data_IF_063432530070
#
_entry.id   IF_063432530070
#
_cell.length_a   1.000
_cell.length_b   1.000
_cell.length_c   1.000
_cell.angle_alpha   90.00
_cell.angle_beta   90.00
_cell.angle_gamma   90.00
#
_symmetry.space_group_name_H-M   'P 1'
#
loop_
_entity.id
_entity.type
_entity.pdbx_description
1 polymer ?
#
# COMPACT_ATOMS: atom_id res chain seq x y z
N UNK A 1 31.39 7.66 5.80
CA UNK A 1 30.50 8.25 5.57
C UNK A 1 29.58 9.25 5.91
N UNK A 2 29.66 10.54 5.73
CA UNK A 2 29.01 11.80 6.25
C UNK A 2 27.13 11.24 5.73
N UNK A 3 26.69 11.47 6.34
CA UNK A 3 25.26 10.66 6.45
C UNK A 3 24.27 12.27 6.11
N UNK A 4 24.12 13.17 6.62
CA UNK A 4 23.73 14.54 7.08
C UNK A 4 22.85 14.75 7.68
N UNK A 5 22.24 13.94 8.29
CA UNK A 5 21.66 13.32 9.49
C UNK A 5 22.46 12.99 11.05
N UNK A 6 21.77 12.62 12.14
CA UNK A 6 22.25 11.73 12.96
C UNK A 6 21.65 10.86 12.83
N UNK A 7 22.29 9.20 12.97
CA UNK A 7 21.62 7.89 12.81
C UNK A 7 21.57 8.12 14.41
N UNK A 8 20.11 6.61 14.37
CA UNK A 8 19.71 6.40 15.43
C UNK A 8 19.08 7.50 15.97
N UNK A 9 18.80 8.49 15.52
CA UNK A 9 18.01 9.79 15.77
C UNK A 9 16.56 9.73 15.21
N UNK A 10 15.29 10.48 15.98
CA UNK A 10 14.29 10.98 15.35
C UNK A 10 14.46 12.10 15.12
N UNK A 11 14.19 13.07 13.92
CA UNK A 11 14.19 14.29 13.44
C UNK A 11 12.83 14.32 13.66
N UNK A 12 12.44 15.63 14.37
CA UNK A 12 11.44 16.25 13.98
C UNK A 12 11.20 17.37 13.11
N UNK A 13 9.98 17.24 12.23
CA UNK A 13 10.35 17.95 11.14
C UNK A 13 9.67 17.51 9.56
N UNK A 14 9.21 18.08 8.81
CA UNK A 14 8.92 17.71 7.36
C UNK A 14 9.37 16.81 6.63
N UNK A 15 9.10 15.57 6.32
CA UNK A 15 10.00 15.07 5.65
C UNK A 15 10.99 15.35 4.25
N UNK A 16 10.17 16.31 3.81
CA UNK A 16 10.48 16.83 2.09
C UNK A 16 11.90 17.68 2.55
N UNK A 17 11.64 18.59 3.40
CA UNK A 17 12.81 18.98 4.39
C UNK A 17 13.97 18.60 4.90
N UNK A 18 13.47 17.18 5.51
CA UNK A 18 14.56 16.16 6.42
C UNK A 18 15.35 14.93 5.43
N UNK A 19 14.41 15.03 4.34
CA UNK A 19 14.91 13.96 3.11
C UNK A 19 16.05 14.94 2.67
N UNK A 20 15.69 16.27 2.53
CA UNK A 20 16.91 16.72 1.64
C UNK A 20 18.22 17.29 2.69
N UNK A 21 18.21 16.88 4.35
CA UNK A 21 19.47 17.02 4.31
C UNK A 21 20.18 15.51 4.50
N UNK A 22 19.58 14.69 3.92
CA UNK A 22 20.40 13.32 4.06
C UNK A 22 21.20 13.21 2.87
N UNK A 23 22.44 13.14 2.87
CA UNK A 23 23.63 12.50 2.08
C UNK A 23 22.85 11.08 0.73
N UNK A 24 22.80 11.73 -0.32
CA UNK A 24 22.71 10.20 -1.55
C UNK A 24 23.31 9.64 -1.21
N UNK A 25 22.61 8.21 -1.59
CA UNK A 25 23.46 6.85 -1.45
C UNK A 25 23.65 6.47 0.14
N UNK A 26 23.14 6.64 0.96
CA UNK A 26 23.52 6.13 2.50
C UNK A 26 22.71 5.19 3.42
N UNK A 27 21.01 5.03 2.51
CA UNK A 27 20.03 4.09 3.42
C UNK A 27 20.07 3.21 2.96
N UNK A 28 19.97 2.17 3.52
CA UNK A 28 19.97 0.42 3.05
C UNK A 28 18.34 0.13 2.37
N UNK A 29 17.57 0.70 3.41
CA UNK A 29 16.15 0.25 3.63
C UNK A 29 15.00 1.43 4.06
N UNK A 30 13.94 1.67 3.29
CA UNK A 30 13.17 3.00 3.76
C UNK A 30 12.14 1.93 3.73
N UNK A 31 11.25 1.93 5.07
CA UNK A 31 9.32 1.44 5.13
C UNK A 31 9.04 3.10 5.37
N UNK A 32 8.24 3.32 4.47
CA UNK A 32 7.09 4.49 4.28
C UNK A 32 5.66 3.96 4.38
N UNK A 33 5.21 4.74 5.80
CA UNK A 33 3.75 4.53 5.63
C UNK A 33 3.10 6.00 5.60
N UNK A 34 3.28 6.71 4.57
CA UNK A 34 3.05 7.75 4.81
C UNK A 34 1.02 8.09 4.87
N UNK A 35 0.56 9.47 5.41
CA UNK A 35 -0.73 9.62 5.63
C UNK A 35 -1.80 9.03 4.01
N UNK A 36 -3.08 8.47 4.67
CA UNK A 36 -3.12 7.83 3.29
C UNK A 36 -4.58 8.59 1.78
N UNK A 37 -4.55 9.96 2.65
CA UNK A 37 -5.31 11.29 2.41
C UNK A 37 -6.82 10.95 2.22
N UNK A 38 -7.60 10.28 3.99
CA UNK A 38 -8.79 9.08 3.96
C UNK A 38 -9.37 10.23 4.52
N UNK A 39 -8.68 11.22 4.82
CA UNK A 39 -9.33 12.02 6.27
C UNK A 39 -9.36 11.76 7.76
N UNK A 40 -8.24 11.19 7.87
CA UNK A 40 -7.77 10.59 9.30
C UNK A 40 -7.36 11.89 10.09
N UNK A 41 -7.66 12.13 11.17
CA UNK A 41 -7.74 13.41 12.10
C UNK A 41 -5.90 13.09 12.83
N UNK A 42 -5.06 13.70 12.44
CA UNK A 42 -4.05 13.80 12.81
C UNK A 42 -3.89 15.33 13.86
N UNK A 43 -3.00 15.55 14.13
CA UNK A 43 -2.70 16.79 15.53
C UNK A 43 -2.15 17.95 14.55
N UNK A 44 -1.53 17.74 13.74
CA UNK A 44 -0.64 18.84 12.65
C UNK A 44 -1.04 18.59 11.58
N UNK A 45 -1.54 17.59 10.71
CA UNK A 45 -1.68 17.80 9.47
C UNK A 45 -2.60 17.21 9.08
N UNK A 46 -3.00 17.43 7.79
CA UNK A 46 -4.68 17.49 7.26
C UNK A 46 -4.47 16.61 6.12
N UNK A 47 -5.11 15.46 6.25
CA UNK A 47 -5.62 14.33 5.57
C UNK A 47 -6.45 14.05 4.62
N UNK A 48 -6.90 15.39 3.97
CA UNK A 48 -7.48 15.87 3.09
C UNK A 48 -7.58 16.37 1.81
N UNK A 49 -6.36 16.15 1.32
CA UNK A 49 -6.06 17.18 0.28
C UNK A 49 -6.48 16.88 -0.97
N UNK A 50 -6.17 17.84 -1.93
CA UNK A 50 -6.39 17.59 -3.17
C UNK A 50 -6.18 16.39 -4.16
N UNK A 51 -6.41 15.74 -4.73
CA UNK A 51 -5.57 14.23 -5.76
C UNK A 51 -4.62 14.60 -6.07
N UNK A 52 -4.48 15.63 -6.80
CA UNK A 52 -3.46 16.25 -7.47
C UNK A 52 -2.13 16.71 -6.72
N UNK A 53 -2.62 17.23 -5.62
CA UNK A 53 -1.66 18.10 -4.45
C UNK A 53 -1.02 16.81 -4.00
N UNK A 54 -1.58 15.96 -3.61
CA UNK A 54 -1.59 14.75 -2.51
C UNK A 54 -0.30 13.95 -3.45
N UNK A 55 -0.67 13.94 -4.75
CA UNK A 55 0.28 13.10 -5.96
C UNK A 55 1.54 13.51 -5.68
N UNK A 56 1.50 14.54 -5.93
CA UNK A 56 2.81 15.86 -6.45
C UNK A 56 3.49 15.58 -5.27
N UNK A 57 2.96 16.13 -3.80
CA UNK A 57 3.60 15.75 -2.72
C UNK A 57 4.35 14.10 -2.49
N UNK A 58 3.49 13.26 -3.01
CA UNK A 58 3.88 12.00 -2.96
C UNK A 58 5.27 11.48 -3.83
N UNK A 59 4.93 11.89 -5.03
CA UNK A 59 6.04 11.86 -6.14
C UNK A 59 7.54 12.30 -5.49
N UNK A 60 7.28 14.21 -4.81
CA UNK A 60 8.16 14.53 -3.88
C UNK A 60 9.26 13.95 -2.65
N UNK A 61 8.91 13.06 -1.94
CA UNK A 61 8.91 12.32 -1.25
C UNK A 61 9.43 10.87 -1.80
N UNK A 62 8.44 10.18 -2.45
CA UNK A 62 9.27 8.83 -3.49
C UNK A 62 10.51 9.80 -4.00
N UNK A 63 11.11 10.79 -4.22
CA UNK A 63 11.83 10.76 -5.52
C UNK A 63 12.71 11.08 -4.65
N UNK A 64 12.84 11.96 -2.86
CA UNK A 64 13.76 12.12 -2.11
C UNK A 64 14.39 10.53 -1.54
N UNK A 65 13.22 8.96 -1.37
CA UNK A 65 13.93 8.33 -0.74
C UNK A 65 14.63 7.71 -1.75
N UNK A 66 13.97 7.80 -3.53
CA UNK A 66 14.97 6.95 -4.11
C UNK A 66 16.68 7.48 -4.43
N UNK A 67 16.58 9.35 -4.21
CA UNK A 67 18.02 9.68 -4.22
C UNK A 67 18.92 9.21 -2.45
N UNK A 68 18.22 9.25 -1.36
CA UNK A 68 19.03 8.61 -0.25
C UNK A 68 19.22 7.06 -0.47
N UNK A 69 18.25 6.68 -0.59
CA UNK A 69 19.05 4.91 -0.78
C UNK A 69 20.18 4.30 -1.63
N UNK A 70 20.98 3.38 -1.40
CA UNK A 70 22.26 2.91 -1.58
C UNK A 70 21.89 2.21 -3.04
N UNK A 71 22.64 2.06 -3.61
CA UNK A 71 22.27 1.38 -5.15
C UNK A 71 21.54 -0.04 -5.36
N UNK A 72 22.00 -0.59 -3.94
CA UNK A 72 21.42 -1.95 -3.82
C UNK A 72 19.94 -1.59 -2.50
N UNK A 73 19.54 -0.39 -2.14
CA UNK A 73 18.78 -0.70 -1.42
C UNK A 73 17.03 -0.66 -1.80
N UNK A 74 16.50 -1.36 -0.72
CA UNK A 74 15.29 -1.39 -0.74
C UNK A 74 14.21 -0.43 -0.13
N UNK A 75 13.03 0.01 -1.14
CA UNK A 75 11.94 0.50 -0.13
C UNK A 75 10.68 -0.13 -0.43
N UNK A 76 10.24 0.05 0.69
CA UNK A 76 8.32 -0.71 1.25
C UNK A 76 7.72 0.56 1.41
N UNK A 77 6.41 0.62 0.40
CA UNK A 77 5.12 1.84 0.86
C UNK A 77 4.09 0.91 1.46
N UNK A 78 3.43 1.31 2.19
CA UNK A 78 2.28 1.30 2.64
C UNK A 78 1.43 1.69 2.51
N UNK A 79 0.31 1.38 1.51
CA UNK A 79 -0.76 2.39 0.99
C UNK A 79 -2.55 1.98 0.94
N UNK A 80 -3.28 2.56 1.48
CA UNK A 80 -4.70 2.05 0.91
C UNK A 80 -4.80 2.34 -0.29
N UNK A 81 -6.62 1.67 -0.67
CA UNK A 81 -6.69 1.59 -1.79
C UNK A 81 -6.65 2.80 -2.87
N UNK A 82 -7.23 3.59 -2.15
CA UNK A 82 -7.24 5.09 -2.93
C UNK A 82 -6.19 5.34 -4.12
N UNK A 83 -4.67 5.38 -3.64
CA UNK A 83 -3.68 5.83 -4.39
C UNK A 83 -2.64 4.67 -4.56
N UNK A 84 -3.21 3.58 -4.58
CA UNK A 84 -2.31 1.89 -4.54
C UNK A 84 -1.42 2.36 -5.85
N UNK A 85 -2.57 2.45 -6.76
CA UNK A 85 -2.60 2.18 -8.42
C UNK A 85 -1.61 3.38 -8.63
N UNK A 86 -1.59 4.61 -8.41
CA UNK A 86 -1.04 5.75 -8.74
C UNK A 86 0.01 5.71 -8.41
N UNK A 87 0.34 5.69 -6.96
CA UNK A 87 1.82 5.44 -6.15
C UNK A 87 2.82 4.49 -6.72
N UNK A 88 1.87 3.39 -7.21
CA UNK A 88 2.85 1.97 -8.04
C UNK A 88 3.44 2.70 -9.39
N UNK A 89 2.84 3.50 -9.97
CA UNK A 89 2.99 4.09 -11.56
C UNK A 89 4.25 5.09 -10.97
N UNK A 90 3.41 6.03 -10.24
CA UNK A 90 4.73 7.03 -10.29
C UNK A 90 6.16 6.54 -9.80
N UNK A 91 6.20 5.72 -8.68
CA UNK A 91 7.19 5.00 -8.05
C UNK A 91 7.99 4.30 -9.50
N UNK A 92 7.35 3.80 -10.05
CA UNK A 92 8.04 2.45 -11.18
C UNK A 92 8.00 3.26 -12.41
N UNK A 93 7.50 4.42 -12.89
CA UNK A 93 7.86 4.78 -14.30
C UNK A 93 8.03 6.36 -14.26
N UNK A 94 8.16 7.09 -13.28
CA UNK A 94 8.39 8.65 -12.78
C UNK A 94 9.44 8.76 -12.19
N UNK A 95 9.46 7.75 -11.42
CA UNK A 95 11.11 7.88 -9.85
C UNK A 95 11.92 7.44 -10.11
N UNK A 96 11.72 6.02 -11.20
CA UNK A 96 12.34 5.00 -11.39
C UNK A 96 13.28 3.42 -10.91
N UNK A 97 12.14 3.25 -9.83
CA UNK A 97 11.97 2.04 -8.82
C UNK A 97 11.62 0.89 -9.61
N UNK A 98 11.89 -0.21 -9.43
CA UNK A 98 11.56 -1.28 -9.70
C UNK A 98 10.71 -2.21 -8.59
N UNK A 99 9.62 -2.58 -9.18
CA UNK A 99 8.29 -3.12 -8.39
C UNK A 99 8.59 -4.66 -8.31
N UNK A 100 9.26 -5.24 -7.45
CA UNK A 100 9.79 -6.59 -7.05
C UNK A 100 8.64 -7.41 -6.95
N UNK A 101 7.60 -6.71 -5.88
CA UNK A 101 6.69 -7.44 -5.66
C UNK A 101 5.11 -6.23 -5.22
N UNK A 102 3.97 -6.72 -5.19
CA UNK A 102 2.68 -6.41 -4.96
C UNK A 102 2.42 -7.14 -3.67
N UNK A 103 2.74 -6.96 -2.46
CA UNK A 103 2.16 -7.45 -1.44
C UNK A 103 0.89 -7.06 -0.82
N UNK A 104 -0.12 -8.00 -0.67
CA UNK A 104 -1.37 -8.12 -0.09
C UNK A 104 -1.43 -8.24 1.26
N UNK A 105 -1.10 -7.18 2.01
CA UNK A 105 -1.38 -7.47 4.19
C UNK A 105 -2.58 -7.24 4.32
N UNK A 106 -3.70 -8.72 4.51
CA UNK A 106 -4.81 -8.34 4.76
C UNK A 106 -4.87 -9.18 6.49
N UNK A 107 -6.03 -8.50 6.70
CA UNK A 107 -6.17 -8.49 8.24
C UNK A 107 -7.70 -8.62 8.43
N UNK A 108 -8.39 -9.25 9.38
CA UNK A 108 -9.67 -9.71 9.36
C UNK A 108 -10.29 -8.89 9.92
N UNK A 109 -10.30 -7.88 10.95
CA UNK A 109 -11.19 -6.95 11.14
C UNK A 109 -11.28 -5.42 10.55
N UNK A 110 -12.26 -4.91 9.42
CA UNK A 110 -11.99 -4.37 8.53
C UNK A 110 -13.17 -2.83 8.80
N UNK A 111 -13.07 -2.31 7.84
CA UNK A 111 -13.97 -1.25 7.61
C UNK A 111 -15.29 -1.25 7.12
N UNK A 112 -16.26 -1.79 8.03
CA UNK A 112 -17.99 -1.97 7.37
C UNK A 112 -18.06 -1.14 6.45
N UNK A 113 -18.41 -1.11 5.17
CA UNK A 113 -18.67 -0.38 4.33
C UNK A 113 -20.42 -0.91 3.50
N UNK A 114 -20.81 0.50 3.52
CA UNK A 114 -22.24 0.19 3.57
C UNK A 114 -23.01 -0.07 1.39
N UNK A 115 -21.89 0.48 0.57
CA UNK A 115 -22.24 0.00 -0.93
C UNK A 115 -21.16 -1.09 -1.55
N UNK A 116 -20.46 -1.86 -0.55
CA UNK A 116 -19.28 -2.56 -0.94
C UNK A 116 -18.90 -3.84 -0.44
N UNK A 117 -17.54 -4.30 -0.57
CA UNK A 117 -16.81 -5.13 0.61
C UNK A 117 -16.42 -4.58 1.41
N UNK A 118 -16.51 -5.09 2.44
CA UNK A 118 -15.48 -4.84 3.41
C UNK A 118 -13.95 -4.45 3.34
N UNK A 119 -13.42 -3.30 3.52
CA UNK A 119 -11.39 -2.63 3.58
C UNK A 119 -11.19 -3.55 4.69
N UNK A 120 -10.20 -4.46 3.96
CA UNK A 120 -9.89 -5.92 5.14
C UNK A 120 -7.93 -6.04 4.72
N UNK A 121 -7.37 -4.97 3.80
CA UNK A 121 -6.32 -4.99 3.38
C UNK A 121 -5.17 -3.44 3.50
N UNK A 122 -4.07 -4.00 3.60
CA UNK A 122 -3.47 -2.47 3.08
C UNK A 122 -2.30 -3.21 1.77
N UNK A 123 -2.21 -2.05 0.76
CA UNK A 123 -1.25 -2.88 -0.02
C UNK A 123 0.01 -2.41 0.51
N UNK A 124 1.17 -2.95 0.66
CA UNK A 124 2.12 -2.85 0.47
C UNK A 124 3.31 -2.87 -0.95
N UNK A 125 3.88 -1.91 -1.31
CA UNK A 125 4.78 -2.51 -2.48
C UNK A 125 6.34 -2.61 -2.00
N UNK A 126 6.51 -3.51 -2.31
CA UNK A 126 8.20 -3.83 -2.53
C UNK A 126 8.88 -3.35 -3.78
N UNK A 127 9.38 -1.84 -3.66
CA UNK A 127 10.06 -1.71 -4.47
C UNK A 127 12.26 -1.90 -4.21
N UNK A 128 12.88 -1.27 -5.63
CA UNK A 128 14.09 -1.40 -5.50
C UNK A 128 14.42 -0.99 -5.96
N UNK A 129 15.89 -0.35 -6.17
CA UNK A 129 16.75 0.25 -7.49
C UNK A 129 16.86 -0.50 -8.03
N UNK A 130 17.65 -1.94 -8.08
CA UNK A 130 18.20 -2.72 -9.00
C UNK A 130 17.49 -4.16 -8.66
N UNK A 131 16.73 -4.72 -10.00
CA UNK A 131 16.03 -6.15 -9.16
C UNK A 131 17.32 -7.26 -9.27
N UNK A 132 18.59 -6.85 -10.14
CA UNK A 132 19.63 -8.08 -9.68
C UNK A 132 20.57 -8.05 -8.20
N UNK A 133 21.24 -6.64 -8.41
CA UNK A 133 21.96 -6.48 -7.13
C UNK A 133 21.33 -6.21 -5.71
N UNK A 134 19.87 -5.80 -5.72
CA UNK A 134 18.78 -5.50 -4.28
C UNK A 134 18.64 -6.45 -3.58
N UNK A 135 19.11 -5.75 -2.35
CA UNK A 135 19.37 -7.20 -1.08
C UNK A 135 17.93 -7.95 -0.71
N UNK A 136 17.96 -9.30 -0.90
CA UNK A 136 17.28 -10.17 -0.51
C UNK A 136 17.51 -11.19 0.50
N UNK A 137 17.14 -11.50 1.46
CA UNK A 137 17.66 -12.15 2.77
C UNK A 137 17.04 -13.46 2.83
N UNK A 138 16.80 -14.29 0.99
CA UNK A 138 16.09 -15.42 1.07
C UNK A 138 16.29 -16.63 1.78
N UNK A 139 17.34 -16.37 2.22
CA UNK A 139 18.03 -17.71 3.40
C UNK A 139 17.59 -17.62 4.76
N UNK A 140 17.15 -15.87 5.29
CA UNK A 140 17.36 -16.13 6.65
C UNK A 140 16.15 -16.74 7.39
N UNK A 141 16.10 -17.85 8.21
CA UNK A 141 15.39 -18.81 8.33
C UNK A 141 13.92 -18.14 9.37
N UNK A 142 13.93 -16.87 10.01
CA UNK A 142 13.19 -15.97 10.46
C UNK A 142 12.41 -15.34 9.37
N UNK A 143 12.34 -15.37 8.33
CA UNK A 143 11.35 -15.06 6.97
C UNK A 143 11.12 -16.61 6.30
N UNK A 144 11.50 -17.56 6.54
CA UNK A 144 11.14 -18.45 5.70
C UNK A 144 9.68 -19.33 6.47
N UNK A 145 8.96 -20.42 5.96
CA UNK A 145 7.68 -20.72 6.55
C UNK A 145 7.63 -22.11 5.57
N UNK A 146 7.22 -23.21 6.58
CA UNK A 146 7.01 -24.37 6.03
C UNK A 146 6.51 -24.43 4.73
N UNK A 147 6.71 -25.94 4.07
CA UNK A 147 5.61 -25.75 2.93
C UNK A 147 4.88 -26.58 2.82
N UNK A 148 3.13 -26.89 2.12
CA UNK A 148 3.04 -27.88 2.54
C UNK A 148 3.25 -29.41 1.45
N UNK A 149 4.40 -29.07 0.80
CA UNK A 149 5.23 -30.38 0.32
C UNK A 149 6.34 -30.84 1.60
N UNK A 150 6.26 -30.28 2.69
CA UNK A 150 7.21 -30.92 3.87
C UNK A 150 5.78 -31.33 4.78
N UNK A 151 4.64 -30.36 4.85
CA UNK A 151 3.57 -30.71 6.23
C UNK A 151 2.52 -31.84 5.58
N UNK A 152 1.97 -31.91 4.64
CA UNK A 152 1.18 -32.27 4.05
C UNK A 152 1.32 -33.52 3.64
N UNK A 153 2.63 -33.55 1.91
CA UNK A 153 2.84 -34.07 1.34
C UNK A 153 3.76 -34.95 1.68
N UNK A 154 4.89 -34.76 2.76
CA UNK A 154 6.07 -35.35 2.67
C UNK A 154 7.18 -35.96 1.73
N UNK A 155 6.96 -34.94 0.76
CA UNK A 155 7.65 -34.86 -0.20
C UNK A 155 9.16 -34.71 -0.13
N UNK A 156 9.95 -35.86 -0.89
CA UNK A 156 11.21 -35.75 -0.53
C UNK A 156 12.18 -34.38 -1.35
N UNK A 157 11.70 -33.88 -2.43
CA UNK A 157 11.58 -32.61 -3.10
C UNK A 157 11.77 -31.40 -2.22
N UNK A 158 11.08 -31.20 -1.37
CA UNK A 158 10.51 -30.39 -0.13
C UNK A 158 11.83 -29.44 0.08
N UNK A 159 11.90 -28.36 0.16
CA UNK A 159 13.39 -27.76 0.73
C UNK A 159 13.29 -27.77 2.04
N UNK A 160 13.96 -28.51 3.11
CA UNK A 160 13.83 -28.10 4.11
C UNK A 160 13.91 -27.43 5.09
N UNK A 161 14.69 -26.55 4.33
CA UNK A 161 14.80 -25.06 5.04
C UNK A 161 13.40 -24.11 4.64
N UNK A 162 12.43 -24.93 4.31
CA UNK A 162 11.11 -23.94 4.01
C UNK A 162 11.38 -23.25 2.53
N UNK A 163 10.01 -22.94 2.73
CA UNK A 163 9.30 -21.80 1.53
C UNK A 163 9.88 -20.26 1.66
N UNK A 164 10.07 -19.71 1.07
CA UNK A 164 9.28 -17.73 1.23
C UNK A 164 7.82 -17.47 1.23
N UNK A 165 7.30 -16.77 2.14
CA UNK A 165 5.63 -16.78 2.52
C UNK A 165 5.21 -15.98 0.66
N UNK A 166 3.74 -16.39 0.60
CA UNK A 166 3.98 -15.94 -1.07
C UNK A 166 3.85 -14.44 -0.50
N UNK A 167 3.29 -13.46 -1.89
CA UNK A 167 2.80 -11.96 -1.96
C UNK A 167 1.48 -12.08 -1.28
N UNK A 168 0.94 -12.55 -0.77
CA UNK A 168 -0.45 -12.60 -0.23
C UNK A 168 -0.41 -12.81 1.07
N UNK A 169 -0.11 -11.83 2.30
CA UNK A 169 -0.25 -12.10 3.87
C UNK A 169 -1.29 -11.93 4.46
N UNK A 170 -1.63 -13.36 4.34
CA UNK A 170 -3.46 -13.41 4.59
C UNK A 170 -3.90 -14.21 6.43
N UNK A 171 -4.62 -13.93 6.83
CA UNK A 171 -5.72 -15.37 7.12
C UNK A 171 -6.17 -16.39 5.92
N UNK A 172 -5.92 -17.54 6.12
CA UNK A 172 -6.41 -18.60 5.31
C UNK A 172 -7.81 -19.32 6.44
N UNK A 173 -8.63 -19.94 6.38
CA UNK A 173 -9.65 -20.99 7.10
C UNK A 173 -9.44 -22.02 7.70
N UNK A 174 -8.07 -22.27 7.64
CA UNK A 174 -7.18 -23.50 8.49
C UNK A 174 -6.52 -22.98 10.31
N UNK A 175 -6.91 -21.29 10.04
CA UNK A 175 -6.41 -20.31 10.91
C UNK A 175 -7.43 -20.27 12.18
N UNK A 176 -8.37 -20.87 12.19
CA UNK A 176 -9.97 -21.05 13.03
C UNK A 176 -10.41 -22.00 13.39
N UNK A 177 -9.76 -23.38 14.08
CA UNK A 177 -10.25 -24.62 14.16
C UNK A 177 -11.20 -25.16 14.59
N UNK A 178 -12.24 -24.29 14.95
CA UNK A 178 -13.63 -24.22 15.59
C UNK A 178 -14.33 -24.24 14.02
N UNK A 179 -13.69 -24.41 12.70
CA UNK A 179 -13.77 -24.21 11.42
C UNK A 179 -12.63 -24.76 10.49
N UNK A 180 -12.45 -25.32 9.84
CA UNK A 180 -11.76 -26.14 7.89
C UNK A 180 -10.28 -26.54 9.60
N UNK A 181 -9.89 -27.55 8.58
CA UNK A 181 -8.96 -28.78 8.92
C UNK A 181 -7.43 -28.19 8.81
N UNK A 182 -6.91 -29.63 9.42
CA UNK A 182 -5.38 -29.10 10.24
C UNK A 182 -4.08 -29.10 9.32
N UNK A 183 -4.09 -28.84 8.26
CA UNK A 183 -2.82 -29.05 7.17
C UNK A 183 -2.55 -27.87 6.43
N UNK A 184 -2.46 -26.51 6.82
CA UNK A 184 -1.77 -25.55 5.88
C UNK A 184 -0.99 -23.88 6.84
N UNK A 185 0.16 -23.89 6.33
CA UNK A 185 0.62 -22.28 6.11
C UNK A 185 0.30 -21.35 6.04
N UNK A 186 -0.11 -20.26 7.20
CA UNK A 186 -0.05 -18.80 6.63
C UNK A 186 0.60 -18.36 7.83
N UNK A 187 1.16 -16.97 7.46
CA UNK A 187 1.28 -15.88 8.60
C UNK A 187 0.42 -14.78 8.03
N UNK A 188 0.23 -14.47 9.95
CA UNK A 188 -0.68 -13.06 9.84
C UNK A 188 -0.16 -11.93 10.78
N UNK A 189 -0.13 -11.27 10.60
CA UNK A 189 -0.26 -10.08 11.22
C UNK A 189 -1.90 -9.27 11.59
N UNK A 190 -1.75 -9.09 12.58
CA UNK A 190 -3.59 -8.94 12.84
C UNK A 190 -2.96 -7.20 13.00
N UNK A 191 -4.02 -6.59 12.55
CA UNK A 191 -3.82 -4.73 13.10
C UNK A 191 -3.56 -4.34 14.73
N UNK A 192 -2.98 -3.96 14.84
CA UNK A 192 -2.47 -3.62 16.84
C UNK A 192 -3.91 -2.98 17.06
N UNK A 193 -4.22 -3.85 17.33
CA UNK A 193 -5.94 -3.33 18.12
C UNK A 193 -6.03 -2.79 19.43
N UNK A 194 -6.57 -1.78 20.05
CA UNK A 194 -6.29 -1.26 21.30
C UNK A 194 -6.24 -1.93 22.66
N UNK A 195 -6.66 -3.11 22.56
CA UNK A 195 -5.88 -4.70 23.90
C UNK A 195 -4.87 -5.34 23.58
N UNK A 196 -4.19 -4.85 22.70
CA UNK A 196 -2.89 -5.65 22.25
C UNK A 196 -2.06 -5.24 23.07
N UNK A 197 -0.97 -6.15 23.96
CA UNK A 197 0.30 -5.75 24.31
C UNK A 197 1.13 -4.71 23.85
N UNK A 198 1.41 -4.81 22.29
CA UNK A 198 2.00 -3.84 21.74
C UNK A 198 1.30 -2.56 21.46
N UNK A 199 0.11 -2.14 21.61
CA UNK A 199 -0.21 -1.01 21.29
C UNK A 199 0.08 0.15 22.52
N UNK A 200 0.37 1.39 22.06
CA UNK A 200 0.92 2.54 22.40
C UNK A 200 -0.11 3.35 23.19
N UNK A 201 -1.37 3.59 22.04
CA UNK A 201 -2.35 3.99 22.22
C UNK A 201 -2.40 5.38 22.06
N UNK A 202 -1.19 6.08 21.52
CA UNK A 202 -1.34 7.55 21.50
C UNK A 202 -1.18 7.53 19.79
N UNK A 203 -1.33 6.99 19.15
CA UNK A 203 -1.62 6.54 17.43
C UNK A 203 -2.49 5.79 17.11
N UNK A 204 -3.14 6.59 16.22
CA UNK A 204 -4.54 5.44 15.53
C UNK A 204 -3.85 4.13 15.37
N UNK A 205 -3.17 4.91 14.13
CA UNK A 205 -2.80 3.98 13.18
C UNK A 205 -1.56 2.73 13.13
N UNK A 206 -1.29 1.95 14.51
CA UNK A 206 0.12 1.32 14.58
C UNK A 206 0.14 0.39 13.86
N UNK A 207 1.65 0.66 13.30
CA UNK A 207 1.75 -1.03 12.25
C UNK A 207 2.31 -1.84 13.54
N UNK A 208 2.03 -3.34 12.94
CA UNK A 208 2.62 -4.11 14.15
C UNK A 208 4.11 -4.39 13.74
N UNK A 209 4.71 -4.55 15.34
CA UNK A 209 6.28 -5.11 15.17
C UNK A 209 6.77 -6.44 14.04
N UNK A 210 5.90 -7.60 14.42
CA UNK A 210 6.12 -8.32 13.93
C UNK A 210 5.77 -8.53 12.39
N UNK A 211 5.26 -7.66 11.25
CA UNK A 211 5.10 -7.57 10.13
C UNK A 211 6.33 -6.67 9.74
N UNK A 212 6.60 -5.37 10.63
CA UNK A 212 7.85 -4.88 9.91
C UNK A 212 9.37 -5.64 10.15
N UNK A 213 9.17 -6.40 11.00
CA UNK A 213 10.25 -7.16 11.20
C UNK A 213 10.58 -8.05 10.18
N UNK A 214 9.25 -8.90 9.58
CA UNK A 214 10.13 -9.57 8.02
C UNK A 214 10.49 -8.68 7.37
N UNK A 215 9.70 -7.71 7.16
CA UNK A 215 10.58 -6.89 6.04
C UNK A 215 11.60 -6.02 6.03
N UNK A 216 12.18 -5.69 7.29
CA UNK A 216 13.62 -5.20 7.85
C UNK A 216 14.60 -6.76 7.72
N UNK A 217 14.08 -7.88 8.69
CA UNK A 217 14.93 -8.91 8.09
C UNK A 217 14.90 -9.45 6.54
N UNK A 218 13.96 -8.89 5.66
CA UNK A 218 14.16 -9.67 4.64
C UNK A 218 15.06 -8.60 3.46
N UNK A 219 15.05 -7.28 3.98
CA UNK A 219 15.68 -6.41 2.85
C UNK A 219 16.86 -5.38 3.62
N UNK A 220 17.01 -5.90 4.70
CA UNK A 220 18.75 -5.33 5.75
C UNK A 220 19.31 -6.64 6.64
N UNK A 221 20.57 -6.10 6.81
CA UNK A 221 21.28 -6.82 7.71
C UNK A 221 21.68 -6.22 8.86
N UNK A 222 22.30 -6.57 9.67
CA UNK A 222 22.83 -5.74 11.35
C UNK A 222 23.36 -5.19 10.92
N UNK A 223 23.33 -3.88 11.74
CA UNK A 223 23.90 -2.55 10.87
C UNK A 223 23.94 -1.75 9.82
N UNK A 224 23.19 -1.94 9.09
CA UNK A 224 22.25 -1.34 8.28
C UNK A 224 21.59 -0.53 8.62
N UNK A 225 21.38 0.75 7.72
CA UNK A 225 20.81 2.06 8.06
C UNK A 225 19.01 1.99 7.78
N UNK A 226 18.15 1.54 8.33
CA UNK A 226 16.24 1.65 8.38
C UNK A 226 16.24 2.85 8.27
N UNK A 227 15.72 3.43 7.32
CA UNK A 227 14.63 5.19 7.17
C UNK A 227 13.40 4.88 7.08
N UNK A 228 12.68 6.00 7.77
CA UNK A 228 11.13 5.97 8.20
C UNK A 228 11.19 7.21 7.88
N UNK A 229 10.48 7.77 7.00
CA UNK A 229 9.84 9.27 6.35
C UNK A 229 8.81 9.71 7.17
N UNK A 230 8.34 8.87 7.94
CA UNK A 230 6.97 8.88 8.15
C UNK A 230 6.40 8.35 9.90
N UNK A 231 7.36 8.63 11.16
CA UNK A 231 7.56 8.08 12.12
C UNK A 231 6.43 7.58 12.56
N UNK A 232 5.31 8.21 12.45
CA UNK A 232 3.93 7.78 13.08
C UNK A 232 3.99 7.22 14.89
N UNK A 233 4.11 6.10 15.41
CA UNK A 233 4.01 5.56 16.52
C UNK A 233 5.75 5.12 16.37
N UNK A 234 6.16 5.07 16.00
CA UNK A 234 7.77 4.66 15.66
C UNK A 234 8.22 3.21 15.58
N UNK A 235 7.22 2.27 15.22
CA UNK A 235 7.41 0.98 15.17
C UNK A 235 8.80 0.38 13.97
N UNK A 236 8.46 1.33 12.80
CA UNK A 236 9.79 1.20 12.20
C UNK A 236 10.98 1.07 12.91
N UNK A 237 11.18 2.05 13.13
CA UNK A 237 12.36 2.78 14.19
C UNK A 237 12.90 1.52 15.52
N UNK A 238 11.69 1.29 16.47
CA UNK A 238 11.89 0.11 17.45
C UNK A 238 12.38 -1.06 16.82
N UNK A 239 11.42 -1.88 15.79
CA UNK A 239 12.37 -3.20 15.02
C UNK A 239 13.26 -3.20 14.42
N UNK A 240 13.62 -2.09 13.95
CA UNK A 240 14.89 -1.99 13.74
C UNK A 240 16.11 -1.47 14.78
N UNK A 241 15.68 -0.91 15.80
CA UNK A 241 17.22 -0.99 17.05
C UNK A 241 16.66 -2.74 17.61
N UNK A 242 15.54 -3.32 17.84
CA UNK A 242 15.53 -4.79 18.25
C UNK A 242 16.20 -5.28 17.46
N UNK A 243 16.14 -5.22 15.69
CA UNK A 243 17.05 -6.12 15.30
C UNK A 243 18.22 -5.87 14.86
N UNK A 244 18.97 -5.26 15.41
CA UNK A 244 20.62 -4.41 15.50
C UNK A 244 20.58 -3.73 14.17
N UNK A 245 20.20 -3.32 13.57
CA UNK A 245 20.16 -2.41 12.94
C UNK A 245 20.10 -0.75 13.08
N UNK A 246 21.11 0.06 12.43
CA UNK A 246 20.86 1.24 12.81
C UNK A 246 19.36 1.96 12.10
N UNK A 247 18.69 3.38 12.37
CA UNK A 247 17.72 3.73 12.45
C UNK A 247 17.81 5.18 12.37
N UNK A 248 16.86 5.54 10.95
CA UNK A 248 17.09 6.98 11.52
C UNK A 248 15.58 7.30 10.48
N UNK A 249 14.66 8.40 11.55
CA UNK A 249 13.16 8.84 11.33
C UNK A 249 12.65 10.03 11.16
N UNK A 250 11.90 10.47 10.66
CA UNK A 250 11.48 11.70 10.75
C UNK A 250 10.26 11.68 10.97
N UNK A 251 9.40 12.63 11.66
CA UNK A 251 7.93 12.87 11.87
C UNK A 251 7.51 14.56 12.59
N UNK A 252 6.42 14.81 11.61
CA UNK A 252 6.03 16.59 11.81
C UNK A 252 5.94 16.76 12.75
N UNK A 253 4.86 15.85 13.76
CA UNK A 253 3.97 16.23 15.12
C UNK A 253 5.57 16.47 15.95
N UNK A 254 5.51 17.19 16.46
CA UNK A 254 6.18 17.15 18.07
C UNK A 254 5.85 16.46 19.22
N UNK A 255 4.62 16.47 19.28
CA UNK A 255 4.30 15.38 20.17
C UNK A 255 4.49 13.86 19.79
N UNK A 256 4.13 13.67 18.79
CA UNK A 256 4.74 12.31 18.23
C UNK A 256 5.94 12.26 18.31
N UNK A 257 6.76 12.72 18.03
CA UNK A 257 8.42 12.92 18.41
C UNK A 257 8.55 12.37 19.54
N UNK A 258 8.04 12.94 20.62
CA UNK A 258 8.70 13.08 21.91
C UNK A 258 7.89 11.35 22.45
N UNK A 259 7.21 11.52 21.61
CA UNK A 259 6.32 9.55 22.71
C UNK A 259 6.96 8.79 21.70
N UNK A 260 7.42 8.80 20.53
CA UNK A 260 8.49 7.74 20.16
C UNK A 260 10.08 7.75 20.14
N UNK A 261 10.66 8.98 20.53
CA UNK A 261 11.61 9.01 21.19
C UNK A 261 11.73 8.15 22.80
N UNK A 262 10.83 8.60 23.87
CA UNK A 262 10.34 7.82 24.99
C UNK A 262 10.67 6.62 24.38
N UNK A 263 9.30 5.72 23.46
CA UNK A 263 9.33 4.22 23.14
C UNK A 263 10.53 3.69 22.70
N UNK A 264 11.49 4.44 22.05
CA UNK A 264 12.84 4.18 21.20
C UNK A 264 13.73 4.05 22.75
N UNK A 265 13.82 4.56 23.45
CA UNK A 265 15.16 5.17 25.08
C UNK A 265 14.62 3.65 25.74
N UNK A 266 13.08 3.09 26.02
CA UNK A 266 13.18 1.95 26.68
C UNK A 266 13.19 0.66 25.85
N UNK A 267 13.59 1.26 24.65
CA UNK A 267 13.74 -0.49 23.74
C UNK A 267 15.19 -0.80 23.99
N UNK A 268 15.49 -2.09 23.95
CA UNK A 268 16.89 -2.73 23.98
C UNK A 268 17.06 -3.28 22.41
N UNK A 269 18.27 -3.34 22.32
CA UNK A 269 19.33 -3.88 20.84
C UNK A 269 18.99 -5.62 21.68
N UNK A 270 18.24 -6.24 20.58
CA UNK A 270 17.95 -8.04 20.97
C UNK A 270 16.85 -8.13 21.66
N UNK A 271 16.10 -7.06 22.25
CA UNK A 271 14.47 -7.36 22.58
C UNK A 271 13.68 -8.32 21.26
N UNK A 272 13.10 -9.06 21.70
CA UNK A 272 12.06 -9.95 21.33
C UNK A 272 10.99 -8.88 20.53
N UNK A 273 10.74 -9.22 19.25
CA UNK A 273 9.43 -8.57 18.67
C UNK A 273 8.14 -8.71 19.21
N UNK A 274 7.55 -7.33 19.82
CA UNK A 274 6.56 -8.15 20.21
C UNK A 274 5.40 -8.57 19.40
N UNK A 275 4.32 -9.77 20.02
CA UNK A 275 3.25 -10.68 18.91
C UNK A 275 3.95 -11.38 18.81
N UNK A 276 3.06 -12.67 18.24
CA UNK A 276 3.52 -13.72 17.27
C UNK A 276 4.39 -13.46 16.47
N UNK A 277 5.30 -14.09 15.82
CA UNK A 277 5.46 -14.44 14.63
C UNK A 277 5.12 -15.24 13.44
N UNK A 278 4.05 -16.38 14.19
CA UNK A 278 3.08 -17.05 13.65
C UNK A 278 1.77 -16.76 14.43
N UNK A 279 1.09 -15.64 14.84
CA UNK A 279 -0.04 -16.18 15.63
C UNK A 279 -1.18 -16.86 15.14
N UNK A 280 -0.91 -18.17 15.06
CA UNK A 280 -2.32 -19.52 15.32
C UNK A 280 -3.07 -19.00 16.18
N UNK A 281 -3.13 -18.10 16.69
CA UNK A 281 -4.71 -17.56 17.81
C UNK A 281 -4.67 -16.23 18.01
N UNK A 282 -5.79 -15.95 18.51
CA UNK A 282 -5.77 -14.18 18.83
C UNK A 282 -5.05 -13.81 19.53
N UNK A 283 -4.74 -12.64 19.73
CA UNK A 283 -3.78 -11.92 20.44
C UNK A 283 -4.24 -12.28 21.92
N UNK A 284 -3.52 -12.43 22.93
CA UNK A 284 -3.69 -12.26 24.41
C UNK A 284 -4.15 -11.94 24.84
N UNK A 285 -5.08 -11.65 25.77
CA UNK A 285 -6.03 -10.68 26.58
C UNK A 285 -5.06 -9.72 27.40
N UNK A 286 -5.38 -8.56 27.33
CA UNK A 286 -4.39 -7.50 28.33
C UNK A 286 -5.59 -7.24 29.37
N UNK A 287 -5.20 -6.55 30.34
CA UNK A 287 -5.31 -5.86 31.43
C UNK A 287 -6.51 -5.02 31.13
N UNK A 288 -6.21 -4.28 29.94
CA UNK A 288 -7.43 -3.83 29.37
C UNK A 288 -8.55 -4.54 28.18
N UNK A 289 -8.36 -5.61 28.17
CA UNK A 289 -9.16 -6.40 27.44
C UNK A 289 -10.71 -6.44 27.99
N UNK A 290 -11.20 -6.22 27.01
CA UNK A 290 -13.31 -5.93 27.46
C UNK A 290 -13.69 -7.91 27.53
N UNK A 291 -13.86 -8.29 28.75
CA UNK A 291 -14.28 -9.66 28.25
C UNK A 291 -15.69 -9.35 27.58
N UNK A 292 -16.04 -10.13 26.90
CA UNK A 292 -17.59 -10.42 25.77
C UNK A 292 -18.28 -11.32 27.06
N UNK A 293 -19.63 -10.39 27.62
CA UNK A 293 -20.13 -11.65 28.57
C UNK A 293 -20.54 -12.90 27.80
N UNK A 294 -20.49 -13.72 28.15
CA UNK A 294 -20.65 -15.43 28.04
C UNK A 294 -22.07 -15.31 28.22
N UNK A 295 -22.84 -15.17 26.66
CA UNK A 295 -23.87 -15.25 26.06
C UNK A 295 -24.30 -16.99 27.54
N UNK A 296 -25.40 -16.86 27.36
CA UNK A 296 -26.21 -18.01 27.86
C UNK A 296 -25.74 -19.62 27.02
N UNK A 297 -25.62 -20.35 27.28
CA UNK A 297 -25.06 -21.25 26.40
C UNK A 297 -26.86 -21.83 26.11
N UNK A 298 -27.41 -21.87 25.27
CA UNK A 298 -28.61 -22.51 24.94
C UNK A 298 -28.50 -23.62 24.89
N UNK A 299 -29.14 -24.45 25.88
CA UNK A 299 -28.70 -26.21 26.28
C UNK A 299 -29.69 -26.30 24.44
N UNK A 300 -28.91 -27.76 23.86
CA UNK A 300 -29.72 -28.60 23.06
C UNK A 300 -31.13 -29.21 23.04
N UNK A 301 -32.21 -28.28 22.28
CA UNK A 301 -33.42 -28.90 22.24
C UNK A 301 -33.47 -30.08 21.99
N UNK A 302 -33.80 -30.67 23.01
CA UNK A 302 -34.76 -32.49 22.84
C UNK A 302 -35.75 -31.91 21.34
N UNK A 303 -35.47 -32.60 20.13
CA UNK A 303 -36.50 -32.73 18.99
C UNK A 303 -37.74 -33.89 19.93
N UNK A 304 -39.06 -33.50 19.43
CA UNK A 304 -39.83 -34.17 19.99
C UNK A 304 -39.91 -34.80 18.68
N UNK A 305 -40.63 -36.43 18.70
CA UNK A 305 -40.93 -37.35 18.44
C UNK A 305 -42.29 -37.18 17.65
N UNK A 306 -42.64 -37.74 16.41
CA UNK A 306 -44.12 -37.38 16.07
C UNK A 306 -45.13 -38.81 16.54
N UNK A 307 -45.95 -38.00 17.06
CA UNK A 307 -47.28 -38.83 17.42
C UNK A 307 -48.60 -38.37 16.72
N UNK A 308 -49.35 -38.52 15.79
CA UNK A 308 -50.78 -38.33 15.41
C UNK A 308 -51.61 -38.56 16.51
N UNK A 309 -52.53 -37.28 16.88
CA UNK A 309 -54.10 -38.04 16.95
C UNK A 309 -54.87 -36.96 16.92
N UNK A 310 -56.05 -36.56 16.95
CA UNK A 310 -57.05 -36.02 16.11
C UNK A 310 -57.94 -35.10 17.27
N UNK A 311 -58.32 -33.92 16.32
CA UNK A 311 -59.29 -32.83 17.33
C UNK A 311 -60.49 -33.52 17.80
N UNK A 312 -61.60 -32.31 18.41
CA UNK A 312 -61.99 -31.52 17.99
C UNK A 312 -62.50 -30.05 18.59
N UNK A 313 -62.16 -28.46 18.52
CA UNK A 313 -63.04 -27.28 18.96
C UNK A 313 -63.63 -27.51 20.25
N UNK A 314 -63.64 -26.32 20.85
CA UNK A 314 -64.90 -25.07 21.02
C UNK A 314 -64.22 -23.62 21.73
N UNK A 315 -64.95 -22.93 20.86
CA UNK A 315 -64.88 -21.56 21.21
C UNK A 315 -66.57 -21.83 21.88
N UNK A 316 -67.45 -20.09 22.36
CA UNK A 316 -66.83 -19.12 22.35
C UNK A 316 -66.85 -18.15 23.78
N UNK A 317 -66.94 -16.65 23.30
CA UNK A 317 -67.78 -15.48 24.09
C UNK A 317 -66.59 -14.63 24.60
N UNK A 318 -66.35 -13.10 24.44
CA UNK A 318 -67.58 -12.28 24.44
C UNK A 318 -67.07 -11.07 25.58
N UNK A 319 -67.01 -10.06 26.18
CA UNK A 319 -67.17 -8.79 25.77
C UNK A 319 -66.45 -7.55 26.86
N UNK A 320 -66.75 -6.39 26.56
CA UNK A 320 -65.51 -5.67 26.44
C UNK A 320 -65.29 -4.45 27.08
N UNK A 321 -64.34 -3.81 27.60
CA UNK A 321 -64.26 -1.80 27.70
C UNK A 321 -63.34 -1.17 27.08
N UNK A 322 -63.57 0.11 26.15
CA UNK A 322 -62.70 0.72 25.37
C UNK A 322 -61.58 1.47 26.35
N UNK A 323 -61.20 2.52 25.87
CA UNK A 323 -60.88 3.67 25.05
C UNK A 323 -59.41 4.32 24.41
N UNK A 324 -59.01 5.05 23.62
CA UNK A 324 -58.54 6.09 22.97
C UNK A 324 -57.10 6.13 22.98
N UNK A 325 -56.75 5.95 21.72
CA UNK A 325 -55.88 6.03 20.63
C UNK A 325 -56.49 5.96 19.06
N UNK A 326 -57.19 7.56 18.82
CA UNK A 326 -57.61 7.93 17.26
C UNK A 326 -56.70 9.44 16.96
N UNK A 327 -55.57 9.45 16.72
CA UNK A 327 -54.98 11.20 16.53
C UNK A 327 -54.04 10.91 15.91
N UNK A 328 -53.13 9.87 15.12
CA UNK A 328 -51.43 9.81 15.31
C UNK A 328 -51.56 9.00 13.65
N UNK A 329 -52.45 8.80 12.88
CA UNK A 329 -52.05 7.62 12.05
C UNK A 329 -52.28 9.39 10.53
N UNK A 330 -53.29 10.15 10.65
CA UNK A 330 -53.28 10.22 9.76
C UNK A 330 -52.31 11.32 9.13
N UNK A 331 -51.83 11.88 10.04
CA UNK A 331 -50.77 12.96 10.02
C UNK A 331 -49.33 12.22 9.16
N UNK A 332 -49.23 11.07 9.45
CA UNK A 332 -47.80 10.14 9.09
C UNK A 332 -48.18 9.63 7.33
N UNK A 333 -49.26 9.87 6.86
CA UNK A 333 -49.43 9.20 5.39
C UNK A 333 -49.21 10.45 4.72
N UNK A 334 -49.99 11.96 4.73
CA UNK A 334 -49.76 12.63 3.59
C UNK A 334 -48.73 13.27 3.45
N UNK A 335 -47.49 13.06 4.39
CA UNK A 335 -46.35 13.99 4.66
C UNK A 335 -45.70 13.03 3.63
N UNK A 336 -45.40 11.46 3.50
CA UNK A 336 -44.86 10.59 2.74
C UNK A 336 -44.88 10.15 1.58
N UNK A 337 -46.26 10.56 0.58
CA UNK A 337 -46.67 10.56 -0.25
C UNK A 337 -46.55 12.07 -0.86
N UNK A 338 -46.01 12.63 -0.42
CA UNK A 338 -45.45 14.35 -1.33
C UNK A 338 -43.93 14.77 -1.43
N UNK A 339 -43.33 13.93 -0.26
CA UNK A 339 -41.59 13.55 -0.54
C UNK A 339 -41.77 12.87 -1.08
N UNK A 340 -42.20 11.95 -1.85
CA UNK A 340 -41.71 10.93 -2.87
C UNK A 340 -41.70 10.84 -4.37
N UNK A 341 -42.89 11.95 -5.14
CA UNK A 341 -43.09 12.35 -5.59
C UNK A 341 -42.14 14.04 -6.19
N UNK A 342 -42.05 14.71 -4.92
CA UNK A 342 -40.60 15.78 -5.50
C UNK A 342 -39.45 15.15 -5.26
N UNK A 343 -39.15 14.19 -5.10
CA UNK A 343 -38.27 13.53 -5.15
C UNK A 343 -37.58 12.83 -6.88
N UNK A 344 -38.63 12.20 -6.90
CA UNK A 344 -38.90 11.56 -8.03
C UNK A 344 -38.63 12.76 -9.41
N UNK A 345 -39.41 13.55 -9.80
CA UNK A 345 -39.35 14.99 -10.49
C UNK A 345 -37.83 15.52 -10.45
N UNK A 346 -37.12 15.99 -9.28
CA UNK A 346 -35.97 16.19 -9.49
C UNK A 346 -35.30 15.00 -10.15
N UNK A 347 -35.20 13.99 -9.81
CA UNK A 347 -34.27 13.42 -10.05
C UNK A 347 -34.55 13.50 -12.06
N UNK A 348 -35.35 13.01 -12.25
CA UNK A 348 -35.75 12.85 -13.82
C UNK A 348 -35.16 14.26 -14.38
N UNK A 349 -35.01 15.59 -13.92
CA UNK A 349 -34.56 16.74 -14.29
C UNK A 349 -33.33 16.63 -14.58
N UNK A 350 -33.04 16.51 -13.43
CA UNK A 350 -31.24 16.61 -13.19
C UNK A 350 -30.77 15.44 -14.05
N UNK A 351 -31.25 14.37 -14.29
CA UNK A 351 -30.52 13.37 -15.37
C UNK A 351 -30.17 13.87 -16.73
N UNK A 352 -31.68 15.19 -17.05
CA UNK A 352 -32.34 15.43 -18.48
C UNK A 352 -31.08 16.30 -18.70
N UNK A 353 -30.38 17.26 -17.67
CA UNK A 353 -29.75 18.01 -17.76
C UNK A 353 -28.32 17.92 -17.72
N UNK A 354 -27.75 16.72 -16.94
CA UNK A 354 -26.75 16.26 -17.04
C UNK A 354 -26.17 15.99 -18.34
N UNK A 355 -27.14 14.73 -19.23
CA UNK A 355 -27.10 14.46 -20.18
C UNK A 355 -26.52 15.18 -21.19
N UNK A 356 -27.63 16.69 -21.58
CA UNK A 356 -27.69 17.10 -22.86
C UNK A 356 -26.35 17.85 -22.35
N UNK A 357 -25.48 18.20 -21.19
CA UNK A 357 -24.73 19.07 -20.54
C UNK A 357 -23.06 18.12 -21.45
N UNK A 358 -23.10 17.19 -20.54
CA UNK A 358 -22.12 15.99 -21.22
C UNK A 358 -21.94 15.62 -23.25
N UNK A 359 -23.21 15.51 -23.19
CA UNK A 359 -23.04 15.86 -25.27
C UNK A 359 -22.54 16.60 -25.85
N UNK A 360 -22.89 17.64 -25.03
CA UNK A 360 -22.14 19.10 -25.50
C UNK A 360 -20.53 18.94 -25.87
N UNK A 361 -20.54 18.90 -24.08
CA UNK A 361 -19.11 18.83 -23.88
C UNK A 361 -18.54 17.86 -24.81
N UNK A 362 -18.89 16.89 -24.82
CA UNK A 362 -17.79 15.56 -25.73
C UNK A 362 -17.86 15.88 -27.23
N UNK A 363 -18.98 16.30 -27.43
CA UNK A 363 -18.36 17.06 -29.41
C UNK A 363 -17.84 17.93 -29.35
N UNK A 364 -17.62 19.25 -28.37
CA UNK A 364 -16.68 20.20 -28.53
C UNK A 364 -15.21 19.63 -28.19
N UNK A 365 -15.14 19.09 -27.13
CA UNK A 365 -13.25 18.47 -26.87
C UNK A 365 -13.14 17.52 -28.02
N UNK A 366 -13.83 16.44 -28.47
CA UNK A 366 -13.47 15.48 -29.64
C UNK A 366 -12.97 16.21 -30.94
N UNK A 367 -13.98 16.72 -31.08
CA UNK A 367 -13.74 17.59 -32.70
C UNK A 367 -13.04 18.79 -32.59
N UNK A 368 -12.40 19.46 -31.57
CA UNK A 368 -11.12 20.13 -31.20
C UNK A 368 -9.78 19.14 -31.50
N UNK A 369 -10.16 18.31 -30.36
CA UNK A 369 -8.71 17.36 -30.10
C UNK A 369 -8.17 16.92 -31.14
N UNK A 370 -9.44 16.48 -32.30
CA UNK A 370 -8.87 15.48 -33.25
C UNK A 370 -8.66 16.13 -34.65
N UNK A 371 -9.16 17.15 -34.86
CA UNK A 371 -8.80 18.31 -35.62
C UNK A 371 -7.06 18.76 -35.44
N UNK A 372 -6.91 19.15 -34.24
CA UNK A 372 -5.99 19.86 -33.76
C UNK A 372 -4.69 18.68 -34.00
N UNK A 373 -5.11 17.53 -33.64
CA UNK A 373 -4.01 16.06 -33.82
C UNK A 373 -3.74 15.87 -35.12
N UNK A 374 -4.69 15.57 -36.47
CA UNK A 374 -4.94 15.84 -37.71
C UNK A 374 -4.37 16.83 -38.36
N UNK A 375 -4.28 17.97 -37.72
CA UNK A 375 -3.18 18.50 -38.27
C UNK A 375 -1.75 18.87 -38.09
N UNK A 376 -1.35 18.75 -36.98
CA UNK A 376 0.08 18.58 -36.01
C UNK A 376 0.22 17.48 -37.03
N UNK A 377 -0.34 16.32 -37.29
CA UNK A 377 0.57 14.95 -38.14
C UNK A 377 0.83 15.37 -39.70
N UNK A 378 0.07 15.99 -40.43
CA UNK A 378 -0.06 16.51 -41.56
C UNK A 378 1.13 17.24 -41.80
N UNK A 379 1.65 18.41 -40.84
CA UNK A 379 2.65 19.19 -40.84
C UNK A 379 3.99 18.57 -40.36
N UNK A 380 3.65 17.44 -39.67
CA UNK A 380 5.10 16.93 -39.59
C UNK A 380 5.46 15.54 -40.42
N UNK A 381 4.76 15.00 -40.96
CA UNK A 381 4.97 14.48 -42.70
C UNK A 381 4.86 15.15 -43.50
N UNK A 382 4.64 16.45 -43.57
CA UNK A 382 4.98 17.50 -45.20
C UNK A 382 6.38 17.60 -44.66
N UNK A 383 6.78 18.11 -43.65
CA UNK A 383 8.55 18.76 -43.34
C UNK A 383 9.31 17.48 -43.22
N UNK A 384 9.13 16.20 -42.65
CA UNK A 384 9.84 15.17 -43.42
C UNK A 384 9.89 14.94 -44.69
N UNK A 385 9.07 14.72 -45.41
CA UNK A 385 8.82 14.68 -47.40
C UNK A 385 9.82 16.03 -47.86
N UNK A 386 9.57 17.38 -47.40
CA UNK A 386 10.98 18.21 -47.84
C UNK A 386 12.13 17.76 -47.75
N UNK A 387 12.22 16.80 -46.18
CA UNK A 387 14.32 16.97 -45.40
C UNK A 387 14.07 15.95 -46.63
N UNK A 388 13.68 14.96 -46.93
CA UNK A 388 13.79 13.62 -47.70
C UNK A 388 14.30 14.46 -49.00
N UNK A 389 13.52 15.11 -49.85
CA UNK A 389 13.70 15.29 -50.82
C UNK A 389 15.02 16.95 -51.31
N UNK A 390 15.18 16.85 -50.39
CA UNK A 390 16.36 17.98 -50.40
C UNK A 390 17.87 16.99 -50.11
N UNK A 391 18.25 16.37 -49.37
CA UNK A 391 18.86 15.18 -49.03
C UNK A 391 19.65 14.23 -50.17
N UNK A 392 18.10 14.14 -51.36
CA UNK A 392 18.32 13.69 -52.40
C UNK A 392 18.98 14.22 -53.68
N UNK A 393 19.01 15.36 -53.63
CA UNK A 393 19.60 16.59 -54.66
C UNK A 393 21.17 16.91 -54.20
N UNK A 394 21.23 16.63 -53.50
CA UNK A 394 23.25 17.09 -52.64
C UNK A 394 24.16 15.84 -53.66
N UNK A 395 23.23 14.67 -53.53
CA UNK A 395 24.44 13.12 -54.00
C UNK A 395 24.87 13.33 -55.65
N UNK A 396 24.50 14.44 -56.63
CA UNK A 396 24.56 14.23 -58.05
C UNK A 396 25.28 16.13 -58.72
N UNK A 397 26.86 15.43 -57.97
CA UNK A 397 27.95 16.33 -59.08
C UNK A 397 29.18 15.88 -58.31
N UNK A 398 30.14 15.31 -59.19
CA UNK A 398 31.50 14.87 -59.25
C UNK A 398 32.12 15.28 -60.42
N UNK A 399 33.43 16.11 -60.45
CA UNK A 399 34.34 16.28 -61.52
C UNK A 399 34.86 15.33 -62.01
N UNK A 400 34.95 14.98 -62.94
CA UNK A 400 36.40 14.08 -63.42
C UNK A 400 37.22 14.79 -63.68
N UNK A 401 38.68 13.65 -63.57
CA UNK A 401 39.78 13.12 -64.32
C UNK A 401 40.66 12.47 -63.84
N UNK A 402 41.23 11.19 -64.70
CA UNK A 402 41.97 10.44 -65.13
C UNK A 402 43.35 11.08 -64.56
N UNK A 403 44.94 10.36 -64.12
CA UNK A 403 45.07 8.89 -64.35
C UNK A 403 46.37 9.43 -63.67
N UNK A 404 47.68 8.43 -63.25
CA UNK A 404 47.80 7.38 -63.86
C UNK A 404 48.93 6.54 -62.82
N UNK A 405 49.30 5.50 -62.46
CA UNK A 405 49.61 4.25 -61.82
C UNK A 405 51.13 4.48 -61.79
N UNK A 406 52.05 4.66 -60.85
CA UNK A 406 53.23 3.48 -60.31
C UNK A 406 54.22 3.86 -59.16
N UNK A 407 53.97 3.18 -58.32
CA UNK A 407 54.87 2.86 -57.38
C UNK A 407 56.45 3.24 -57.25
N UNK A 408 57.42 3.46 -56.69
CA UNK A 408 58.74 2.73 -56.25
C UNK A 408 59.47 3.51 -55.33
N UNK A 409 59.51 2.96 -54.17
CA UNK A 409 60.79 3.15 -52.88
C UNK A 409 61.83 3.48 -53.17
N UNK A 410 62.64 4.95 -52.88
CA UNK A 410 64.16 4.88 -52.29
C UNK A 410 64.04 5.74 -51.44
N UNK A 411 64.39 5.54 -49.51
CA UNK A 411 65.87 5.64 -49.43
C UNK A 411 66.73 6.50 -48.82
N UNK A 412 66.95 7.12 -47.90
CA UNK A 412 67.83 8.05 -47.32
C UNK A 412 67.42 9.36 -47.40
N UNK A 413 67.89 10.58 -46.54
CA UNK A 413 69.00 10.69 -45.50
C UNK A 413 68.78 11.96 -44.66
N UNK A 414 69.48 11.25 -43.13
CA UNK A 414 70.07 11.95 -42.37
C UNK A 414 69.75 14.03 -41.69
N UNK A 415 68.95 14.09 -40.84
CA UNK A 415 70.29 14.99 -39.94
C UNK A 415 69.40 15.48 -38.18
N UNK A 416 69.85 15.12 -37.56
CA UNK A 416 70.11 15.92 -36.28
C UNK A 416 70.95 17.14 -36.11
N UNK A 417 71.27 18.00 -34.87
CA UNK A 417 70.94 17.71 -33.67
C UNK A 417 70.61 19.11 -32.87
N UNK A 418 69.43 19.69 -32.31
CA UNK A 418 70.61 19.17 -30.63
C UNK A 418 68.99 18.95 -29.74
#
# INVERSE_FOLDING_TARGET
>A
MKIGLKVNHLHQGDCLEKLSEINAGCVDLCFADPPFNIGYKYDVYDDKRGDEEYLDWCKQWIHGVHRVLKPDGTFWLAIGDEYAAELKVCATREVGFHCRSWVIWYYTFGVNCKFGFSRSHTHLFHFVKDPQSSKFNADDPAIRVPSARQLVYGDARANPKGRLPDNTWILRPQDLPDGFETDGDTWYFPRVAGTFKEREGFHGCQMPEQLLGRIVRASSDQGDIVFDPFGGSGTTLVVAKKLGRKWLGTELSQEYADKIRQRLDRTEVGEPLVGAENPLRSAPSTKNGKRLAKKPSKKPSKKPSKKLSKKPSKKPSKKPVASGKAKTQAKKQVTKQAKKQVTKQAKTQAKKQVTKQAKKQVNTQVNTQVNTQATKQVKKQATKKAKKRTSSKAVKKKPAKKSKVASRNLVQKSLFPS
#
